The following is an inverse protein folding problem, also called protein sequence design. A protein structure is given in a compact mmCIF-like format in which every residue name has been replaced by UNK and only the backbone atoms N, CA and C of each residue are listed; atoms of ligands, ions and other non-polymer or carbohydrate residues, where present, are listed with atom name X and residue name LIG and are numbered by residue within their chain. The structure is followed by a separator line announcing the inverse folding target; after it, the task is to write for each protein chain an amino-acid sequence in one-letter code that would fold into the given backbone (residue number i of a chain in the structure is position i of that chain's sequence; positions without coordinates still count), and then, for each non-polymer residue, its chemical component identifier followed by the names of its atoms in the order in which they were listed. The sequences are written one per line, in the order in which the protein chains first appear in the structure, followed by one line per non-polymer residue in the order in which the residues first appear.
data_IF_483552914405
#
_entry.id   IF_483552914405
#
_cell.length_a   1.000
_cell.length_b   1.000
_cell.length_c   1.000
_cell.angle_alpha   90.00
_cell.angle_beta   90.00
_cell.angle_gamma   90.00
#
_symmetry.space_group_name_H-M   'P 1'
#
loop_
_entity.id
_entity.type
_entity.pdbx_description
1 polymer ?
#
# COMPACT_ATOMS: atom_id res chain seq x y z
N UNK A 1 -35.15 15.47 31.30
CA UNK A 1 -35.15 15.05 31.82
C UNK A 1 -34.80 13.66 31.64
N UNK A 2 -34.62 13.15 30.06
CA UNK A 2 -34.55 12.22 29.73
C UNK A 2 -32.68 11.68 29.29
N UNK A 3 -32.06 13.35 29.30
CA UNK A 3 -30.78 13.02 29.12
C UNK A 3 -29.64 12.26 30.29
N UNK A 4 -29.92 12.76 31.27
CA UNK A 4 -29.15 11.98 32.52
C UNK A 4 -29.65 10.87 33.18
N UNK A 5 -30.29 10.13 32.18
CA UNK A 5 -30.07 8.49 33.11
C UNK A 5 -29.19 8.11 32.05
N UNK A 6 -28.48 8.52 31.00
CA UNK A 6 -27.74 7.35 30.34
C UNK A 6 -26.35 7.04 30.53
N UNK A 7 -26.14 8.09 31.93
CA UNK A 7 -24.67 8.05 32.40
C UNK A 7 -24.21 6.55 33.85
N UNK A 8 -25.09 5.69 33.94
CA UNK A 8 -25.07 4.59 34.73
C UNK A 8 -25.31 3.31 34.10
N UNK A 9 -25.02 2.74 32.94
CA UNK A 9 -25.50 1.31 32.23
C UNK A 9 -23.76 1.21 31.70
N UNK A 10 -22.32 1.40 31.75
CA UNK A 10 -21.42 0.88 30.76
C UNK A 10 -21.68 -0.51 31.10
N UNK A 11 -21.04 -1.34 29.70
CA UNK A 11 -20.70 -2.68 29.39
C UNK A 11 -21.86 -4.02 29.32
N UNK A 12 -22.41 -3.68 28.01
CA UNK A 12 -23.10 -4.79 27.75
C UNK A 12 -23.76 -4.28 25.71
N UNK A 13 -22.62 -3.92 25.27
CA UNK A 13 -23.67 -2.83 24.18
C UNK A 13 -22.35 -3.77 22.94
N UNK A 14 -21.35 -4.29 23.04
CA UNK A 14 -20.46 -4.37 21.60
C UNK A 14 -20.55 -5.77 21.05
N UNK A 15 -21.65 -6.66 21.11
CA UNK A 15 -21.59 -8.07 20.18
C UNK A 15 -22.86 -7.52 19.84
N UNK A 16 -23.95 -6.23 20.15
CA UNK A 16 -24.88 -5.60 19.40
C UNK A 16 -24.74 -4.65 18.15
N UNK A 17 -23.12 -4.16 18.68
CA UNK A 17 -22.65 -2.95 17.37
C UNK A 17 -22.93 -3.49 16.03
N UNK A 18 -22.83 -4.51 15.65
CA UNK A 18 -22.68 -4.98 14.31
C UNK A 18 -24.52 -5.05 13.91
N UNK A 19 -25.29 -5.32 14.69
CA UNK A 19 -27.01 -5.64 14.69
C UNK A 19 -26.78 -4.15 14.70
N UNK A 20 -26.70 -2.88 15.44
CA UNK A 20 -27.32 -1.87 15.84
C UNK A 20 -26.42 -0.97 14.71
N UNK A 21 -25.56 -1.23 14.14
CA UNK A 21 -24.80 -0.08 13.53
C UNK A 21 -25.99 -0.57 11.98
N UNK A 22 -26.73 -1.58 11.81
CA UNK A 22 -27.44 -1.83 10.70
C UNK A 22 -28.99 -1.34 11.42
N UNK A 23 -29.52 -1.47 12.48
CA UNK A 23 -30.34 -1.17 12.87
C UNK A 23 -30.73 0.46 13.42
N UNK A 24 -29.56 1.34 13.83
CA UNK A 24 -29.48 2.30 13.82
C UNK A 24 -29.43 3.58 12.48
N UNK A 25 -28.46 3.12 11.50
CA UNK A 25 -29.14 3.37 10.08
C UNK A 25 -30.18 2.89 9.62
N UNK A 26 -30.81 2.64 10.35
CA UNK A 26 -32.46 2.18 10.06
C UNK A 26 -33.42 2.83 10.68
N UNK A 27 -32.79 3.25 12.34
CA UNK A 27 -33.91 4.06 13.04
C UNK A 27 -34.11 5.88 12.76
N UNK A 28 -32.48 6.18 12.23
CA UNK A 28 -32.32 7.46 12.06
C UNK A 28 -32.98 7.97 10.36
N UNK A 29 -33.40 7.11 10.03
CA UNK A 29 -34.06 7.19 8.51
C UNK A 29 -35.27 6.39 8.59
N UNK A 30 -36.18 6.92 8.86
CA UNK A 30 -37.54 7.09 9.02
C UNK A 30 -37.85 8.44 8.03
N UNK A 31 -37.87 8.23 6.96
CA UNK A 31 -38.61 8.39 5.83
C UNK A 31 -37.75 10.14 5.44
N UNK A 32 -36.91 9.92 4.34
CA UNK A 32 -36.27 11.03 3.61
C UNK A 32 -35.88 10.37 2.57
N UNK A 33 -34.43 9.61 2.05
CA UNK A 33 -33.92 8.98 1.39
C UNK A 33 -33.95 7.93 1.08
N UNK A 34 -34.38 7.30 -0.15
CA UNK A 34 -33.90 6.11 -0.37
C UNK A 34 -32.34 5.05 -0.67
N UNK A 35 -32.01 4.51 -0.07
CA UNK A 35 -30.93 3.86 0.14
C UNK A 35 -30.68 2.66 -1.20
N UNK A 36 -29.95 3.00 -2.31
CA UNK A 36 -29.53 1.83 -3.47
C UNK A 36 -28.44 1.16 -2.81
N UNK A 37 -28.39 -0.18 -2.64
CA UNK A 37 -27.16 -1.25 -3.31
C UNK A 37 -26.91 -1.86 -4.63
N UNK A 38 -25.50 -2.25 -4.65
CA UNK A 38 -25.55 -2.92 -5.55
C UNK A 38 -24.69 -4.15 -5.04
N UNK A 39 -25.07 -5.32 -5.71
CA UNK A 39 -24.32 -6.65 -4.99
C UNK A 39 -23.85 -7.48 -6.17
N UNK A 40 -22.53 -7.80 -6.01
CA UNK A 40 -21.92 -9.21 -6.77
C UNK A 40 -21.84 -10.52 -6.74
N UNK A 41 -22.66 -11.36 -7.51
CA UNK A 41 -22.95 -12.98 -6.88
C UNK A 41 -22.53 -13.48 -7.99
N UNK A 42 -22.83 -15.10 -7.75
CA UNK A 42 -22.27 -15.97 -8.51
C UNK A 42 -22.92 -16.33 -9.81
N UNK A 43 -22.24 -17.18 -10.41
CA UNK A 43 -22.63 -17.53 -12.18
C UNK A 43 -23.99 -17.67 -12.27
N UNK A 44 -25.08 -17.42 -11.13
CA UNK A 44 -26.77 -18.01 -11.73
C UNK A 44 -27.43 -16.64 -12.14
N UNK A 45 -28.12 -16.56 -13.07
CA UNK A 45 -28.83 -15.69 -13.15
C UNK A 45 -29.81 -15.46 -12.35
N UNK A 46 -29.81 -14.01 -11.92
CA UNK A 46 -31.41 -13.39 -11.82
C UNK A 46 -31.29 -11.86 -11.03
N UNK A 47 -32.44 -11.56 -12.20
CA UNK A 47 -32.41 -9.91 -11.40
C UNK A 47 -33.33 -9.54 -10.73
N UNK A 48 -33.05 -8.05 -10.30
CA UNK A 48 -33.74 -7.67 -9.20
C UNK A 48 -34.59 -8.26 -7.86
N UNK A 49 -33.91 -8.38 -6.35
CA UNK A 49 -34.78 -8.81 -5.67
C UNK A 49 -35.76 -7.48 -4.74
N UNK A 50 -36.99 -7.27 -5.21
CA UNK A 50 -37.12 -6.42 -4.26
C UNK A 50 -37.64 -7.01 -2.94
N UNK A 51 -37.26 -5.85 -1.38
CA UNK A 51 -37.14 -6.48 -0.60
C UNK A 51 -38.63 -7.60 -0.17
N UNK A 52 -38.80 -8.84 -0.47
CA UNK A 52 -40.16 -9.56 0.11
C UNK A 52 -39.36 -10.78 0.31
N UNK A 53 -39.29 -11.45 1.76
CA UNK A 53 -38.96 -12.32 2.73
C UNK A 53 -38.33 -13.76 1.54
N UNK A 54 -37.09 -13.53 1.30
CA UNK A 54 -37.05 -15.10 1.07
C UNK A 54 -35.39 -15.52 1.42
N UNK A 55 -35.17 -16.22 2.95
CA UNK A 55 -34.11 -16.66 3.24
C UNK A 55 -33.60 -17.77 2.18
N UNK A 56 -32.77 -17.46 1.20
CA UNK A 56 -31.98 -18.35 0.72
C UNK A 56 -30.61 -18.28 0.85
N UNK A 57 -29.82 -18.98 1.67
CA UNK A 57 -28.29 -18.67 1.82
C UNK A 57 -27.85 -18.84 0.16
N UNK A 58 -27.64 -18.04 -0.28
CA UNK A 58 -26.75 -17.93 -1.39
C UNK A 58 -25.34 -16.44 -0.89
N UNK A 59 -24.21 -17.20 -0.31
CA UNK A 59 -23.16 -16.69 -0.02
C UNK A 59 -22.86 -15.66 -1.24
N UNK A 60 -23.23 -14.09 -0.85
CA UNK A 60 -22.83 -13.26 -1.56
C UNK A 60 -21.21 -13.01 -1.65
N UNK A 61 -20.66 -12.99 -2.84
CA UNK A 61 -19.07 -12.58 -3.01
C UNK A 61 -18.96 -11.49 -2.13
N UNK A 62 -19.66 -10.71 -2.18
CA UNK A 62 -19.48 -8.89 -2.09
C UNK A 62 -20.35 -8.03 -2.04
N UNK A 63 -20.53 -7.22 -1.21
CA UNK A 63 -22.18 -5.92 -1.54
C UNK A 63 -21.07 -4.71 -1.25
N UNK A 64 -21.84 -3.97 -2.02
CA UNK A 64 -21.36 -2.36 -1.93
C UNK A 64 -22.44 -1.67 -2.16
N UNK A 65 -22.43 -0.40 -1.49
CA UNK A 65 -23.80 0.37 -1.45
C UNK A 65 -23.51 1.41 -2.26
N UNK A 66 -24.19 1.98 -3.11
CA UNK A 66 -23.65 3.28 -4.22
C UNK A 66 -24.76 4.63 -3.09
N UNK A 67 -23.67 5.55 -2.08
CA UNK A 67 -24.19 5.90 -1.21
C UNK A 67 -24.28 7.75 -2.19
N UNK A 68 -24.28 7.59 -3.41
CA UNK A 68 -24.68 9.37 -3.93
C UNK A 68 -25.74 8.93 -4.16
N UNK A 69 -26.88 9.41 -3.90
CA UNK A 69 -28.41 9.02 -4.53
C UNK A 69 -28.05 10.72 -5.40
N UNK A 70 -28.48 10.82 -6.24
CA UNK A 70 -29.05 11.74 -7.36
C UNK A 70 -30.43 12.15 -6.05
N UNK A 71 -30.54 13.95 -6.50
CA UNK A 71 -31.51 14.33 -5.27
C UNK A 71 -33.02 14.07 -5.86
N UNK A 72 -33.46 14.12 -5.04
CA UNK A 72 -34.80 13.04 -5.04
C UNK A 72 -35.76 14.78 -5.17
N UNK A 73 -35.49 15.46 -4.43
CA UNK A 73 -36.32 16.49 -3.45
C UNK A 73 -36.75 17.51 -4.81
N UNK A 74 -36.57 17.74 -5.63
CA UNK A 74 -37.16 18.25 -6.98
C UNK A 74 -38.81 17.49 -7.58
N UNK A 75 -39.14 16.69 -6.61
CA UNK A 75 -39.97 15.50 -7.34
C UNK A 75 -41.63 16.27 -6.66
N UNK A 76 -42.95 16.47 -7.58
CA UNK A 76 -43.77 16.27 -7.32
C UNK A 76 -44.55 15.41 -5.98
N UNK A 77 -45.07 16.36 -5.21
CA UNK A 77 -45.73 15.64 -4.07
C UNK A 77 -46.89 14.51 -4.42
N UNK A 78 -46.76 13.05 -4.39
CA UNK A 78 -47.50 12.39 -5.15
C UNK A 78 -46.75 11.73 -6.41
N UNK A 79 -45.41 11.69 -6.53
CA UNK A 79 -45.09 11.21 -8.12
C UNK A 79 -44.60 9.28 -7.11
N UNK A 80 -44.39 8.54 -8.22
CA UNK A 80 -44.03 7.06 -7.78
C UNK A 80 -42.17 7.52 -7.93
N UNK A 81 -41.13 7.78 -7.15
CA UNK A 81 -39.66 7.60 -7.51
C UNK A 81 -38.78 6.18 -7.61
N UNK A 82 -38.22 6.23 -8.39
CA UNK A 82 -37.19 4.85 -8.23
C UNK A 82 -36.20 5.18 -8.84
N UNK A 83 -35.07 4.61 -9.06
CA UNK A 83 -33.70 4.71 -9.68
C UNK A 83 -33.61 4.01 -11.12
N UNK A 84 -33.15 4.25 -11.88
CA UNK A 84 -32.23 3.53 -13.22
C UNK A 84 -30.66 3.29 -13.04
N UNK A 85 -30.03 2.40 -13.13
CA UNK A 85 -29.13 2.63 -12.98
C UNK A 85 -28.02 1.98 -14.33
N UNK A 86 -27.17 2.49 -14.61
CA UNK A 86 -26.79 1.90 -16.05
C UNK A 86 -25.48 1.30 -15.23
N UNK A 87 -24.59 0.10 -15.79
CA UNK A 87 -23.91 -0.49 -15.95
C UNK A 87 -23.11 -0.60 -16.79
N UNK A 88 -21.76 -0.35 -17.20
CA UNK A 88 -20.80 -0.35 -18.42
C UNK A 88 -19.17 -1.13 -18.07
N UNK A 89 -19.11 -1.36 -19.32
CA UNK A 89 -17.43 -1.97 -19.31
C UNK A 89 -16.60 -0.87 -19.42
N UNK A 90 -17.32 0.31 -19.98
CA UNK A 90 -16.66 1.79 -20.08
C UNK A 90 -17.29 3.11 -19.97
N UNK A 91 -16.10 3.77 -19.46
CA UNK A 91 -16.68 5.33 -18.85
C UNK A 91 -17.82 6.05 -19.81
N UNK A 92 -17.63 5.66 -21.04
CA UNK A 92 -18.50 6.45 -22.16
C UNK A 92 -19.95 6.24 -22.02
N UNK A 93 -20.29 4.97 -21.11
CA UNK A 93 -21.84 5.04 -21.42
C UNK A 93 -22.24 4.11 -22.24
N UNK A 94 -21.72 3.61 -23.87
CA UNK A 94 -22.38 3.40 -25.10
C UNK A 94 -22.85 2.03 -24.74
N UNK A 95 -21.85 1.15 -24.93
CA UNK A 95 -23.02 -0.07 -24.31
C UNK A 95 -23.09 -0.14 -22.64
N UNK A 96 -24.34 -0.92 -22.18
CA UNK A 96 -24.83 -0.41 -20.78
C UNK A 96 -25.80 -1.91 -20.57
N UNK A 97 -25.61 -2.32 -19.41
CA UNK A 97 -26.86 -3.11 -19.09
C UNK A 97 -27.68 -2.12 -18.21
N UNK A 98 -28.71 -1.73 -18.34
CA UNK A 98 -29.62 -0.43 -17.70
C UNK A 98 -30.31 -1.90 -16.31
N UNK A 99 -30.92 -1.10 -14.89
CA UNK A 99 -31.47 -2.18 -14.17
C UNK A 99 -32.56 -0.59 -13.60
N UNK A 100 -33.82 -1.03 -13.49
CA UNK A 100 -34.58 -0.25 -13.11
C UNK A 100 -34.79 -0.80 -11.53
N UNK A 101 -35.20 0.27 -10.34
CA UNK A 101 -35.23 -0.36 -9.39
C UNK A 101 -36.39 0.73 -8.22
N UNK A 102 -37.73 0.05 -8.04
CA UNK A 102 -38.79 1.22 -7.50
C UNK A 102 -38.55 0.74 -5.70
N UNK A 103 -38.73 1.91 -5.04
CA UNK A 103 -39.82 2.09 -3.73
C UNK A 103 -38.24 2.28 -2.63
N UNK A 104 -38.13 2.22 -1.54
CA UNK A 104 -37.26 2.91 -0.89
C UNK A 104 -36.53 0.89 -0.48
N UNK A 105 -35.02 1.22 -0.47
CA UNK A 105 -34.14 0.56 -0.18
C UNK A 105 -33.99 -1.11 -1.04
N UNK A 106 -33.76 -0.43 -2.76
CA UNK A 106 -33.15 -1.21 -3.67
C UNK A 106 -32.16 -1.86 -3.69
N UNK A 107 -32.18 -3.11 -4.15
CA UNK A 107 -30.44 -4.06 -3.92
C UNK A 107 -30.78 -4.19 -5.90
N UNK A 108 -29.64 -4.33 -6.66
CA UNK A 108 -28.85 -4.87 -7.43
C UNK A 108 -28.27 -5.40 -8.00
N UNK A 109 -28.33 -6.89 -8.32
CA UNK A 109 -27.53 -7.90 -8.48
C UNK A 109 -27.06 -8.00 -9.61
N UNK A 110 -25.72 -7.84 -9.37
CA UNK A 110 -24.59 -8.24 -10.45
C UNK A 110 -23.79 -9.68 -10.91
N UNK A 111 -24.18 -9.63 -11.65
CA UNK A 111 -23.53 -11.35 -12.13
C UNK A 111 -22.20 -11.17 -12.26
N UNK A 112 -21.17 -11.73 -11.65
CA UNK A 112 -19.64 -12.47 -12.08
C UNK A 112 -19.50 -12.47 -13.31
N UNK A 113 -20.18 -13.16 -14.13
CA UNK A 113 -19.97 -13.46 -15.75
C UNK A 113 -20.03 -12.30 -16.46
N UNK A 114 -20.74 -10.71 -15.99
CA UNK A 114 -20.72 -9.58 -16.40
C UNK A 114 -19.16 -8.99 -16.36
N UNK A 115 -18.28 -9.24 -15.62
CA UNK A 115 -16.67 -9.17 -15.25
C UNK A 115 -15.89 -9.62 -16.46
N UNK A 116 -16.78 -10.54 -17.21
CA UNK A 116 -15.87 -12.08 -18.18
C UNK A 116 -15.28 -12.91 -17.14
N UNK A 117 -14.52 -13.86 -17.71
CA UNK A 117 -14.16 -15.08 -16.95
C UNK A 117 -12.85 -14.63 -16.07
N UNK A 118 -12.16 -13.50 -16.57
CA UNK A 118 -11.19 -13.44 -15.70
C UNK A 118 -11.25 -12.15 -14.56
N UNK A 119 -12.87 -11.15 -14.98
CA UNK A 119 -12.90 -10.45 -13.87
C UNK A 119 -12.49 -8.73 -14.81
N UNK A 120 -12.42 -7.63 -14.05
CA UNK A 120 -11.94 -6.84 -14.18
C UNK A 120 -13.08 -5.49 -13.84
N UNK A 121 -12.45 -4.28 -14.84
CA UNK A 121 -13.59 -3.01 -14.34
C UNK A 121 -14.71 -2.92 -14.67
N UNK A 122 -15.84 -2.66 -13.61
CA UNK A 122 -17.15 -2.26 -14.58
C UNK A 122 -17.28 -1.07 -14.08
N UNK A 123 -18.24 -0.19 -14.70
CA UNK A 123 -18.41 1.50 -13.93
C UNK A 123 -20.30 1.53 -14.01
N UNK A 124 -20.63 2.44 -13.32
CA UNK A 124 -21.82 2.46 -12.74
C UNK A 124 -21.92 4.24 -12.74
N UNK A 125 -23.47 4.17 -12.92
CA UNK A 125 -24.07 6.21 -12.44
C UNK A 125 -25.35 5.25 -13.04
N UNK A 126 -26.09 5.98 -11.36
CA UNK A 126 -27.31 6.10 -11.08
C UNK A 126 -28.10 7.48 -11.55
N UNK A 127 -29.26 7.17 -11.32
CA UNK A 127 -30.49 8.41 -12.17
C UNK A 127 -31.66 7.89 -11.16
N UNK A 128 -32.26 9.27 -10.95
CA UNK A 128 -33.53 9.25 -10.42
C UNK A 128 -34.42 9.26 -11.40
N UNK A 129 -35.68 8.24 -11.51
CA UNK A 129 -36.67 8.17 -12.31
C UNK A 129 -37.99 8.82 -11.41
N UNK A 130 -38.75 9.30 -11.85
CA UNK A 130 -40.17 9.65 -11.55
C UNK A 130 -41.65 9.48 -12.28
N UNK A 131 -42.16 8.49 -12.08
CA UNK A 131 -43.59 8.86 -12.87
C UNK A 131 -44.90 9.50 -12.00
N UNK A 132 -44.96 10.58 -12.97
CA UNK A 132 -45.96 11.67 -12.17
C UNK A 132 -47.51 10.57 -12.10
N UNK A 133 -48.26 11.30 -11.61
CA UNK A 133 -49.97 11.04 -11.86
C UNK A 133 -50.60 11.14 -13.28
N UNK A 134 -50.04 11.89 -13.90
CA UNK A 134 -49.95 11.80 -15.36
C UNK A 134 -49.97 11.09 -16.28
N UNK A 135 -48.82 9.91 -15.67
CA UNK A 135 -48.15 9.23 -16.80
C UNK A 135 -46.61 9.88 -17.43
N UNK A 136 -46.56 11.06 -16.93
CA UNK A 136 -45.34 11.37 -17.40
C UNK A 136 -44.24 11.00 -16.59
N UNK A 137 -43.15 10.53 -16.96
CA UNK A 137 -41.83 10.37 -16.60
C UNK A 137 -40.70 11.15 -16.97
N UNK A 138 -40.50 11.66 -15.68
CA UNK A 138 -39.01 12.52 -15.40
C UNK A 138 -38.08 11.94 -15.09
N UNK A 139 -36.93 12.34 -15.55
CA UNK A 139 -35.70 12.01 -15.48
C UNK A 139 -34.71 13.12 -14.53
N UNK A 140 -33.83 12.55 -13.30
CA UNK A 140 -32.66 13.00 -12.73
C UNK A 140 -31.83 13.11 -13.50
N UNK A 141 -30.96 14.56 -13.24
CA UNK A 141 -28.89 13.63 -13.06
C UNK A 141 -28.82 12.73 -12.99
N UNK A 142 -27.93 12.25 -14.00
CA UNK A 142 -27.04 11.10 -13.39
C UNK A 142 -25.48 11.84 -12.36
N UNK A 143 -25.50 10.23 -11.38
CA UNK A 143 -24.53 10.52 -10.82
C UNK A 143 -23.22 10.70 -11.35
N UNK A 144 -22.34 10.76 -10.18
CA UNK A 144 -21.01 10.81 -10.33
C UNK A 144 -20.56 9.13 -11.15
N UNK A 145 -19.47 8.87 -11.89
CA UNK A 145 -18.96 7.49 -12.30
C UNK A 145 -18.45 6.90 -11.37
N UNK A 146 -19.13 5.77 -10.92
CA UNK A 146 -18.46 4.61 -9.70
C UNK A 146 -17.89 4.03 -10.70
N UNK A 147 -16.29 3.24 -9.87
CA UNK A 147 -15.82 2.25 -10.55
C UNK A 147 -16.16 0.70 -9.43
N UNK A 148 -16.26 -0.14 -9.87
CA UNK A 148 -17.08 -1.07 -9.22
C UNK A 148 -15.46 -2.44 -9.96
N UNK A 149 -14.51 -2.69 -9.24
CA UNK A 149 -13.54 -3.74 -9.11
C UNK A 149 -14.23 -5.27 -8.60
N UNK A 150 -13.82 -6.54 -9.73
CA UNK A 150 -14.15 -7.36 -9.25
C UNK A 150 -13.14 -8.44 -10.26
N UNK A 151 -12.12 -9.14 -9.52
CA UNK A 151 -11.43 -9.67 -10.29
C UNK A 151 -10.77 -10.83 -9.62
N UNK A 152 -10.50 -11.70 -10.60
CA UNK A 152 -10.23 -13.72 -10.46
C UNK A 152 -8.83 -13.35 -9.99
N UNK A 153 -8.77 -13.94 -8.89
CA UNK A 153 -7.60 -14.76 -8.61
C UNK A 153 -7.03 -15.31 -9.71
N UNK A 154 -6.45 -15.18 -10.25
CA UNK A 154 -6.04 -16.03 -11.90
C UNK A 154 -4.22 -16.15 -12.20
N UNK A 155 -3.85 -16.68 -12.82
CA UNK A 155 -2.50 -16.53 -13.63
C UNK A 155 -2.63 -15.87 -14.64
N UNK A 156 -3.25 -15.33 -15.01
CA UNK A 156 -3.54 -14.57 -16.08
C UNK A 156 -4.02 -13.36 -15.72
N UNK A 157 -4.66 -12.40 -14.75
CA UNK A 157 -4.31 -11.32 -13.84
C UNK A 157 -3.04 -11.37 -12.86
N UNK A 158 -2.90 -12.35 -12.06
CA UNK A 158 -1.87 -12.58 -11.24
C UNK A 158 -0.57 -13.51 -11.48
N UNK A 159 0.23 -13.61 -12.52
CA UNK A 159 0.94 -14.26 -12.99
C UNK A 159 1.56 -14.96 -11.71
N UNK A 160 2.78 -13.92 -11.20
CA UNK A 160 3.58 -13.81 -10.21
C UNK A 160 3.31 -13.80 -8.78
N UNK A 161 1.78 -13.34 -8.41
CA UNK A 161 1.15 -13.48 -7.61
C UNK A 161 -0.07 -14.79 -7.15
N UNK A 162 -0.23 -15.01 -7.60
CA UNK A 162 -1.08 -16.33 -7.58
C UNK A 162 -0.79 -16.95 -6.33
N UNK A 163 -0.10 -17.52 -6.31
CA UNK A 163 -0.03 -18.24 -5.09
C UNK A 163 -0.37 -17.37 -3.64
N UNK A 164 0.35 -16.41 -3.96
CA UNK A 164 0.24 -15.26 -2.16
C UNK A 164 -0.78 -15.10 -2.38
N UNK A 165 -2.04 -14.72 -3.22
CA UNK A 165 -2.83 -14.23 -3.13
C UNK A 165 -3.99 -14.43 -2.72
N UNK A 166 -3.89 -16.33 -3.48
CA UNK A 166 -4.76 -17.27 -3.17
C UNK A 166 -4.35 -18.41 -1.94
N UNK A 167 -3.21 -18.21 -1.33
CA UNK A 167 -3.40 -19.12 -0.20
C UNK A 167 -2.91 -18.08 0.75
N UNK A 168 -1.96 -16.85 0.74
CA UNK A 168 -1.52 -16.13 1.85
C UNK A 168 -0.25 -16.86 2.29
N UNK A 169 1.29 -16.07 2.04
CA UNK A 169 2.07 -16.60 2.74
C UNK A 169 3.19 -15.76 3.58
N UNK A 170 2.59 -14.30 3.52
CA UNK A 170 2.74 -13.45 4.22
C UNK A 170 2.40 -13.36 5.60
N UNK A 171 3.29 -13.22 6.87
CA UNK A 171 3.01 -13.35 7.89
C UNK A 171 3.02 -11.88 9.22
N UNK A 172 2.00 -12.20 9.69
CA UNK A 172 2.34 -10.89 10.88
C UNK A 172 1.78 -11.41 11.87
N UNK A 173 2.50 -9.96 13.21
CA UNK A 173 1.72 -10.42 14.50
C UNK A 173 0.95 -9.62 15.09
N UNK A 174 -0.22 -10.01 15.67
CA UNK A 174 -1.10 -9.34 16.19
C UNK A 174 -1.31 -9.60 17.51
N UNK A 175 -2.23 -9.20 18.80
CA UNK A 175 -2.38 -9.81 19.85
C UNK A 175 -3.51 -11.01 19.57
N UNK A 176 -3.57 -11.79 20.28
CA UNK A 176 -4.40 -12.98 19.97
C UNK A 176 -5.60 -12.36 19.81
N UNK A 177 -7.14 -13.15 19.21
CA UNK A 177 -8.14 -12.63 19.09
C UNK A 177 -9.30 -12.29 20.26
N UNK A 178 -8.84 -13.24 21.48
CA UNK A 178 -9.48 -12.61 22.94
C UNK A 178 -8.62 -11.39 23.08
N UNK A 179 -7.55 -10.67 22.95
CA UNK A 179 -7.17 -9.78 23.67
C UNK A 179 -7.52 -8.37 22.63
N UNK A 180 -7.33 -8.97 21.01
CA UNK A 180 -7.94 -7.68 20.39
C UNK A 180 -9.41 -7.55 20.64
N UNK A 181 -10.58 -8.14 21.38
CA UNK A 181 -11.80 -8.08 21.44
C UNK A 181 -11.33 -6.78 22.88
N UNK A 182 -10.66 -7.80 23.89
CA UNK A 182 -10.20 -6.58 25.18
C UNK A 182 -9.67 -5.57 25.08
N UNK A 183 -8.65 -5.27 23.71
CA UNK A 183 -8.48 -3.75 23.59
C UNK A 183 -9.59 -3.18 22.89
N UNK A 184 -10.59 -3.21 22.10
CA UNK A 184 -11.57 -3.04 21.22
C UNK A 184 -12.70 -2.70 22.29
N UNK A 185 -13.15 -3.15 23.79
CA UNK A 185 -13.26 -2.93 24.64
C UNK A 185 -12.35 -1.68 25.63
N UNK A 186 -11.72 -1.68 25.40
CA UNK A 186 -10.74 -0.81 26.60
C UNK A 186 -10.44 -1.75 27.29
N UNK A 187 -10.22 -2.56 27.67
CA UNK A 187 -9.73 -3.50 28.65
C UNK A 187 -8.18 -3.81 28.37
N UNK A 188 -7.63 -3.75 29.72
CA UNK A 188 -6.14 -4.16 29.76
C UNK A 188 -5.86 -5.79 29.32
N UNK A 189 -5.01 -6.00 28.58
CA UNK A 189 -4.09 -7.06 28.43
C UNK A 189 -3.19 -7.73 28.57
N UNK A 190 -2.67 -9.07 28.47
CA UNK A 190 -1.48 -9.17 29.06
C UNK A 190 -0.49 -9.89 27.82
N UNK A 191 -0.87 -9.31 26.24
CA UNK A 191 -0.24 -9.24 25.15
C UNK A 191 0.32 -10.48 24.55
N UNK A 192 0.16 -11.35 24.37
CA UNK A 192 0.40 -12.32 23.95
C UNK A 192 0.46 -12.71 22.22
N UNK A 193 1.44 -11.87 21.83
CA UNK A 193 1.56 -11.68 20.14
C UNK A 193 1.22 -13.21 19.77
N UNK A 194 -0.14 -13.09 18.96
CA UNK A 194 -0.30 -14.76 18.25
C UNK A 194 0.02 -14.14 16.48
N UNK A 195 1.18 -14.80 15.76
CA UNK A 195 1.34 -15.34 14.49
C UNK A 195 0.01 -15.47 13.41
N UNK A 196 -0.35 -14.23 12.83
CA UNK A 196 -1.37 -14.37 11.65
C UNK A 196 -0.51 -14.70 10.13
N UNK A 197 -1.37 -15.27 9.78
CA UNK A 197 -1.05 -15.27 7.55
C UNK A 197 -1.79 -13.52 7.52
N UNK A 198 -1.26 -13.27 6.27
CA UNK A 198 -2.16 -12.48 5.32
C UNK A 198 -3.16 -13.29 4.21
N UNK A 199 -4.38 -13.11 4.81
CA UNK A 199 -5.50 -13.66 4.02
C UNK A 199 -6.38 -12.49 2.80
N UNK A 200 -5.75 -12.42 1.50
CA UNK A 200 -6.46 -11.63 0.56
C UNK A 200 -7.86 -11.80 0.01
N UNK A 201 -8.18 -13.03 -0.05
CA UNK A 201 -9.16 -13.67 -0.19
C UNK A 201 -9.65 -14.21 0.86
N UNK A 202 -10.86 -13.39 1.61
CA UNK A 202 -11.11 -13.51 2.52
C UNK A 202 -12.39 -14.77 2.93
N UNK A 203 -13.40 -14.28 1.82
CA UNK A 203 -14.10 -15.28 1.32
C UNK A 203 -14.16 -16.52 0.89
N UNK A 204 -12.96 -16.69 0.61
CA UNK A 204 -11.80 -17.86 -0.55
C UNK A 204 -13.09 -18.21 -1.77
N UNK A 205 -13.77 -17.33 -1.99
CA UNK A 205 -14.40 -17.89 -3.30
C UNK A 205 -13.63 -17.72 -4.59
N UNK A 206 -12.09 -17.30 -4.84
CA UNK A 206 -11.43 -17.43 -5.91
C UNK A 206 -11.14 -15.41 -6.37
N UNK A 207 -11.97 -14.90 -6.03
CA UNK A 207 -11.94 -13.47 -6.66
C UNK A 207 -11.58 -12.44 -5.54
N UNK A 208 -11.13 -11.43 -5.87
CA UNK A 208 -11.19 -10.28 -5.31
C UNK A 208 -12.28 -9.31 -5.32
N UNK A 209 -12.91 -8.95 -4.66
CA UNK A 209 -13.93 -8.11 -4.55
C UNK A 209 -13.26 -6.43 -3.90
N UNK A 210 -14.18 -5.62 -4.11
CA UNK A 210 -13.92 -4.18 -4.02
C UNK A 210 -13.71 -4.23 -2.60
N UNK A 211 -14.05 -4.75 -1.69
CA UNK A 211 -14.01 -4.60 -0.24
C UNK A 211 -12.58 -4.87 0.13
N UNK A 212 -12.42 -6.58 -0.63
CA UNK A 212 -11.02 -7.19 -0.18
C UNK A 212 -9.91 -6.36 -0.46
N UNK A 213 -9.92 -5.92 -1.63
CA UNK A 213 -8.98 -5.04 -2.64
C UNK A 213 -8.98 -3.54 -1.79
N UNK A 214 -9.51 -2.84 -0.79
CA UNK A 214 -9.75 -1.90 -0.36
C UNK A 214 -8.79 -1.86 0.98
N UNK A 215 -9.15 -3.58 1.44
CA UNK A 215 -8.65 -3.86 2.71
C UNK A 215 -7.43 -4.64 2.11
N UNK A 216 -6.51 -4.79 1.33
CA UNK A 216 -5.24 -4.40 0.85
C UNK A 216 -4.47 -3.42 1.04
N UNK A 217 -3.92 -3.35 2.17
CA UNK A 217 -2.71 -2.70 2.30
C UNK A 217 -1.16 -2.52 2.66
N UNK A 218 -1.30 -4.05 2.43
CA UNK A 218 -0.33 -4.75 2.53
C UNK A 218 0.10 -5.77 1.77
N UNK A 219 1.20 -6.22 1.07
CA UNK A 219 1.66 -6.87 0.14
C UNK A 219 2.95 -7.89 0.42
N UNK A 220 2.72 -9.22 1.30
CA UNK A 220 4.00 -9.74 2.07
C UNK A 220 4.09 -11.44 1.71
N UNK A 221 5.12 -11.65 1.23
CA UNK A 221 6.08 -12.85 1.29
C UNK A 221 6.92 -13.77 2.24
N UNK A 222 7.17 -14.79 2.35
CA UNK A 222 7.92 -15.04 3.52
C UNK A 222 9.09 -16.06 3.00
N UNK A 223 8.35 -16.38 2.20
CA UNK A 223 9.56 -17.71 1.16
C UNK A 223 9.07 -17.59 -0.07
N UNK A 224 8.19 -17.01 -0.32
CA UNK A 224 7.66 -17.13 -2.31
C UNK A 224 7.96 -15.83 -2.73
N UNK A 225 8.78 -16.77 -3.86
CA UNK A 225 9.72 -15.77 -5.39
C UNK A 225 8.13 -15.14 -6.03
N UNK A 226 8.37 -13.85 -6.08
CA UNK A 226 7.35 -13.42 -7.09
C UNK A 226 7.73 -12.95 -8.30
N UNK A 227 7.43 -13.64 -9.63
CA UNK A 227 8.51 -13.29 -11.05
C UNK A 227 7.37 -12.29 -11.35
N UNK A 228 6.99 -11.66 -11.33
CA UNK A 228 5.73 -10.47 -11.83
C UNK A 228 4.84 -9.70 -11.14
N UNK A 229 4.81 -8.27 -11.07
CA UNK A 229 3.48 -7.70 -10.68
C UNK A 229 2.38 -7.12 -11.02
N UNK A 230 2.10 -8.06 -12.37
CA UNK A 230 1.04 -8.24 -13.18
C UNK A 230 -0.21 -8.16 -12.21
N UNK A 231 -1.39 -7.35 -12.40
CA UNK A 231 -2.45 -7.28 -11.54
C UNK A 231 -2.31 -6.29 -10.26
N UNK A 232 -1.27 -5.80 -10.06
CA UNK A 232 -1.20 -5.52 -8.76
C UNK A 232 -1.92 -3.75 -8.97
N UNK A 233 -2.18 -3.34 -10.03
CA UNK A 233 -2.87 -2.46 -10.31
C UNK A 233 -4.19 -2.11 -10.17
N UNK A 234 -4.63 -3.48 -9.48
CA UNK A 234 -5.96 -3.80 -8.87
C UNK A 234 -5.95 -2.91 -7.36
N UNK A 235 -4.69 -3.69 -6.94
CA UNK A 235 -4.71 -2.83 -5.40
C UNK A 235 -4.25 -1.72 -5.08
N UNK A 236 -5.30 -0.92 -5.50
CA UNK A 236 -4.99 0.74 -5.47
C UNK A 236 -4.71 1.45 -3.95
N UNK A 237 -5.05 0.94 -3.17
CA UNK A 237 -5.07 0.75 -1.75
C UNK A 237 -3.36 0.39 -1.26
N UNK A 238 -3.13 -0.18 -2.01
CA UNK A 238 -1.45 -1.29 -1.13
C UNK A 238 -0.52 0.13 -0.78
N UNK A 239 0.22 0.07 0.40
CA UNK A 239 1.21 0.99 0.72
C UNK A 239 2.02 0.29 1.60
N UNK A 240 2.45 -0.54 1.39
CA UNK A 240 3.10 -1.76 1.54
C UNK A 240 3.73 -2.77 0.67
N UNK A 241 4.91 -3.05 0.48
CA UNK A 241 4.97 -4.61 -0.04
C UNK A 241 6.66 -4.81 0.76
N UNK A 242 6.51 -6.25 0.91
CA UNK A 242 7.36 -7.04 1.88
C UNK A 242 7.73 -7.92 0.62
N UNK A 243 8.70 -8.34 0.08
CA UNK A 243 9.21 -9.20 -1.02
C UNK A 243 10.34 -10.37 -0.19
N UNK A 244 9.98 -11.20 -0.04
CA UNK A 244 11.29 -12.31 0.25
C UNK A 244 12.26 -12.64 -1.18
N UNK A 245 11.81 -12.71 -2.40
CA UNK A 245 12.40 -12.63 -3.60
C UNK A 245 11.61 -12.12 -5.00
N UNK A 246 12.09 -11.31 -5.61
CA UNK A 246 11.60 -11.29 -6.59
C UNK A 246 12.56 -11.22 -7.84
N UNK A 247 12.30 -12.12 -9.61
CA UNK A 247 12.50 -12.23 -10.20
C UNK A 247 12.64 -11.40 -11.45
N UNK A 248 11.95 -10.39 -11.25
CA UNK A 248 11.52 -9.57 -12.75
C UNK A 248 12.19 -8.76 -12.41
N UNK A 249 12.77 -7.73 -13.47
CA UNK A 249 13.25 -6.64 -14.05
C UNK A 249 12.82 -5.52 -13.85
N UNK A 250 11.44 -5.35 -13.71
CA UNK A 250 10.54 -4.04 -13.44
C UNK A 250 9.42 -4.14 -12.29
N UNK A 251 10.09 -3.11 -11.15
CA UNK A 251 9.03 -3.31 -10.11
C UNK A 251 7.85 -1.98 -10.23
N UNK A 252 6.73 -2.41 -10.89
CA UNK A 252 5.68 -1.08 -10.78
C UNK A 252 5.11 -0.81 -10.06
N UNK A 253 5.01 0.09 -9.27
CA UNK A 253 4.06 0.25 -8.08
C UNK A 253 3.16 1.70 -8.28
N UNK A 254 3.68 2.27 -9.52
CA UNK A 254 2.83 3.71 -10.15
C UNK A 254 1.34 4.02 -10.02
N UNK A 255 0.48 3.00 -10.06
CA UNK A 255 -0.51 2.97 -9.75
C UNK A 255 -1.49 3.11 -8.29
N UNK A 256 -0.27 2.44 -7.24
CA UNK A 256 -0.64 1.90 -5.56
C UNK A 256 0.18 3.57 -4.68
N UNK A 257 -0.53 3.31 -4.09
CA UNK A 257 -0.35 4.59 -2.46
C UNK A 257 0.92 3.93 -1.77
N UNK A 258 1.53 3.53 -2.73
CA UNK A 258 2.77 2.83 -1.91
C UNK A 258 3.59 3.78 -1.10
N UNK A 259 4.24 3.07 0.71
CA UNK A 259 4.82 4.07 1.22
C UNK A 259 6.26 3.35 1.42
N UNK A 260 5.97 2.03 1.56
CA UNK A 260 7.25 0.91 1.74
C UNK A 260 7.41 0.23 0.96
N UNK A 261 8.97 0.30 0.26
CA UNK A 261 8.95 -1.07 -0.67
C UNK A 261 10.82 -1.77 -0.28
N UNK A 262 10.27 -3.15 0.63
CA UNK A 262 11.24 -3.82 0.78
C UNK A 262 11.13 -5.49 -0.02
N UNK A 263 12.34 -5.77 -0.64
CA UNK A 263 12.34 -6.73 -1.49
C UNK A 263 13.67 -7.40 -0.98
N UNK A 264 14.25 -8.76 -0.22
CA UNK A 264 14.85 -9.07 0.76
C UNK A 264 15.90 -10.00 -0.55
N UNK A 265 15.30 -9.93 -1.86
CA UNK A 265 15.96 -10.95 -2.88
C UNK A 265 15.96 -10.95 -3.91
N UNK A 266 16.18 -9.93 -4.98
CA UNK A 266 16.44 -9.38 -6.09
C UNK A 266 17.63 -10.01 -6.92
N UNK A 267 16.71 -11.61 -8.24
CA UNK A 267 17.30 -12.38 -8.58
C UNK A 267 17.65 -12.42 -9.47
N UNK A 268 17.12 -11.18 -10.40
CA UNK A 268 17.47 -10.95 -11.80
C UNK A 268 18.73 -10.11 -11.58
N UNK A 269 19.58 -9.72 -12.75
CA UNK A 269 21.09 -8.74 -12.93
C UNK A 269 20.64 -7.32 -12.85
N UNK A 270 19.48 -7.09 -13.02
CA UNK A 270 18.99 -5.62 -13.12
C UNK A 270 17.73 -5.35 -12.32
N UNK A 271 17.34 -4.44 -11.82
CA UNK A 271 16.13 -4.26 -11.09
C UNK A 271 15.82 -2.29 -11.57
N UNK A 272 14.35 -2.17 -12.11
CA UNK A 272 13.80 -0.94 -12.33
C UNK A 272 12.53 -0.73 -11.50
N UNK A 273 12.97 0.00 -10.00
CA UNK A 273 11.63 0.31 -9.21
C UNK A 273 10.93 1.76 -9.69
N UNK A 274 9.29 1.39 -9.98
CA UNK A 274 8.51 2.46 -10.16
C UNK A 274 7.87 2.97 -8.87
N UNK A 275 8.14 3.49 -8.15
CA UNK A 275 7.28 4.15 -6.73
C UNK A 275 7.51 5.62 -6.11
N UNK A 276 6.81 6.07 -7.14
CA UNK A 276 7.00 7.67 -6.96
C UNK A 276 6.72 8.14 -5.86
N UNK A 277 5.51 7.74 -4.86
CA UNK A 277 4.93 7.85 -3.31
C UNK A 277 6.04 7.06 -2.55
N UNK A 278 6.75 6.13 -2.43
CA UNK A 278 7.62 5.43 -1.83
C UNK A 278 8.64 6.50 -1.24
N UNK A 279 8.26 6.41 0.32
CA UNK A 279 9.09 7.17 1.32
C UNK A 279 10.30 6.03 1.74
N UNK A 280 10.28 4.94 1.79
CA UNK A 280 11.22 4.15 2.52
C UNK A 280 11.18 2.81 0.96
N UNK A 281 12.96 2.66 0.95
CA UNK A 281 12.65 1.82 -0.27
C UNK A 281 14.24 0.83 0.41
N UNK A 282 14.13 -0.19 0.30
CA UNK A 282 14.87 -1.26 0.73
C UNK A 282 15.08 -2.62 -0.45
N UNK A 283 15.84 -2.29 -0.93
CA UNK A 283 16.08 -3.36 -2.36
C UNK A 283 17.53 -3.90 -2.32
N UNK A 284 17.49 -5.19 -1.86
CA UNK A 284 18.84 -5.82 -1.97
C UNK A 284 18.77 -6.93 -2.88
N UNK A 285 19.71 -7.65 -3.69
CA UNK A 285 20.20 -8.99 -4.15
C UNK A 285 19.76 -10.17 -3.16
N UNK A 286 19.55 -11.01 -3.94
CA UNK A 286 19.54 -12.79 -3.15
C UNK A 286 21.15 -12.73 -2.64
N UNK A 287 21.14 -13.29 -1.66
CA UNK A 287 22.12 -13.91 -0.71
C UNK A 287 22.93 -14.95 -1.78
N UNK A 288 22.79 -15.43 -2.05
CA UNK A 288 22.62 -16.91 -2.74
C UNK A 288 23.30 -16.63 -4.03
N UNK A 289 22.67 -16.23 -5.00
CA UNK A 289 22.90 -15.75 -6.32
C UNK A 289 24.01 -14.30 -6.45
N UNK A 290 23.61 -13.39 -5.90
CA UNK A 290 24.40 -12.53 -5.79
C UNK A 290 24.51 -11.57 -7.17
N UNK A 291 23.50 -11.70 -8.43
CA UNK A 291 23.90 -11.55 -9.29
C UNK A 291 23.35 -9.70 -9.96
N UNK A 292 22.89 -9.43 -9.31
CA UNK A 292 22.25 -7.94 -9.11
C UNK A 292 23.72 -6.74 -9.06
N UNK A 293 23.46 -6.31 -10.85
CA UNK A 293 24.68 -5.37 -11.13
C UNK A 293 23.95 -3.99 -11.56
N UNK A 294 22.60 -4.01 -11.87
CA UNK A 294 22.48 -2.37 -12.02
C UNK A 294 20.98 -2.56 -11.07
N UNK A 295 20.85 -1.34 -10.52
CA UNK A 295 19.61 -0.63 -9.70
C UNK A 295 19.39 0.42 -10.25
N UNK A 296 18.15 1.29 -10.67
CA UNK A 296 17.57 1.75 -11.33
C UNK A 296 15.86 2.42 -10.44
N UNK A 297 16.19 3.48 -9.48
CA UNK A 297 15.26 3.78 -8.93
C UNK A 297 15.09 5.59 -8.88
N UNK A 298 15.58 5.60 -10.23
CA UNK A 298 15.17 7.10 -10.68
C UNK A 298 13.35 7.52 -10.38
N UNK A 299 12.89 7.12 -10.34
CA UNK A 299 11.45 7.19 -10.88
C UNK A 299 10.62 7.16 -9.35
N UNK A 300 11.55 6.88 -8.38
CA UNK A 300 10.92 7.01 -6.64
C UNK A 300 11.15 8.48 -6.38
N UNK A 301 10.38 9.59 -6.71
CA UNK A 301 10.44 10.78 -6.23
C UNK A 301 10.17 11.08 -4.53
N UNK A 302 9.70 10.49 -4.05
CA UNK A 302 9.49 10.79 -2.38
C UNK A 302 10.31 10.39 -1.60
N UNK A 303 11.53 9.48 -1.63
CA UNK A 303 12.66 8.92 -0.90
C UNK A 303 12.84 9.36 -0.13
N UNK A 304 12.89 9.28 1.26
CA UNK A 304 13.71 9.36 2.23
C UNK A 304 14.71 9.27 2.84
N UNK A 305 14.19 7.48 3.13
CA UNK A 305 15.31 6.75 3.46
C UNK A 305 15.64 5.63 1.94
N UNK A 306 16.71 5.46 1.69
CA UNK A 306 17.03 4.30 0.48
C UNK A 306 18.05 3.23 1.08
N UNK A 307 17.89 1.88 0.89
CA UNK A 307 18.96 0.81 1.08
C UNK A 307 18.81 0.59 -0.13
N UNK A 308 19.96 0.37 -0.56
CA UNK A 308 20.05 -0.79 -2.24
C UNK A 308 21.50 -1.12 -2.12
N UNK A 309 21.57 -2.63 -2.30
CA UNK A 309 22.73 -2.96 -3.19
C UNK A 309 22.79 -4.50 -3.21
N UNK A 310 23.72 -5.27 -3.28
CA UNK A 310 24.30 -6.11 -3.32
C UNK A 310 25.42 -6.73 -2.31
N UNK A 311 24.88 -8.03 -1.95
CA UNK A 311 26.38 -8.47 -0.78
C UNK A 311 27.58 -8.84 -1.57
N UNK A 312 27.77 -8.44 -2.97
CA UNK A 312 29.22 -8.84 -3.49
C UNK A 312 29.57 -7.16 -3.69
N UNK A 313 30.84 -6.78 -4.41
CA UNK A 313 31.13 -5.82 -5.22
C UNK A 313 30.68 -5.15 -6.37
N UNK A 314 29.57 -6.09 -6.95
CA UNK A 314 29.41 -5.93 -8.42
C UNK A 314 28.04 -5.13 -9.21
N UNK A 315 27.56 -4.51 -8.46
CA UNK A 315 26.59 -3.17 -9.28
C UNK A 315 27.57 -2.18 -10.03
N UNK A 316 27.28 -1.90 -11.00
CA UNK A 316 28.02 -1.07 -12.31
C UNK A 316 27.28 -0.06 -12.29
N UNK A 317 26.04 0.12 -11.81
CA UNK A 317 25.18 0.98 -12.55
C UNK A 317 24.16 1.11 -11.33
N UNK A 318 24.57 2.64 -10.67
CA UNK A 318 23.09 2.64 -9.77
C UNK A 318 22.99 4.20 -9.95
N UNK A 319 21.65 3.99 -10.17
CA UNK A 319 20.75 5.34 -10.74
C UNK A 319 20.16 5.99 -9.55
N UNK A 320 19.71 6.62 -8.47
CA UNK A 320 19.36 7.66 -7.88
C UNK A 320 18.42 8.11 -7.99
N UNK A 321 17.29 8.13 -7.14
CA UNK A 321 16.46 9.12 -7.19
C UNK A 321 16.19 10.79 -8.26
N UNK A 322 15.76 10.77 -9.15
CA UNK A 322 15.92 12.18 -9.62
C UNK A 322 15.68 13.28 -8.94
N UNK A 323 14.29 13.01 -8.03
CA UNK A 323 14.14 14.04 -6.80
C UNK A 323 15.27 13.99 -5.76
N UNK A 324 16.18 15.20 -5.69
CA UNK A 324 17.08 15.30 -4.50
C UNK A 324 16.73 15.62 -3.33
N UNK A 325 15.69 16.67 -2.94
CA UNK A 325 15.53 17.43 -2.18
C UNK A 325 15.06 16.25 -0.79
N UNK A 326 14.16 15.16 -1.21
CA UNK A 326 13.74 14.18 0.02
C UNK A 326 14.69 13.18 0.57
N UNK A 327 15.70 13.27 -0.08
CA UNK A 327 16.52 11.79 0.34
C UNK A 327 17.72 12.58 1.66
N UNK A 328 17.58 12.02 2.68
CA UNK A 328 17.82 11.70 4.17
C UNK A 328 18.92 10.97 4.36
N UNK A 329 18.74 9.68 4.01
CA UNK A 329 19.47 8.56 4.94
C UNK A 329 19.89 8.04 3.13
N UNK A 330 21.10 7.22 2.67
CA UNK A 330 20.96 6.49 1.90
C UNK A 330 22.23 5.58 2.36
N UNK A 331 21.97 4.05 2.05
CA UNK A 331 22.52 3.44 2.08
C UNK A 331 22.82 2.32 1.02
N UNK A 332 24.23 2.54 0.65
CA UNK A 332 24.40 1.46 -0.53
C UNK A 332 25.80 0.12 -0.60
N UNK A 333 24.93 -0.67 -1.06
CA UNK A 333 25.95 -1.75 -0.55
C UNK A 333 26.33 -2.58 -1.86
N UNK A 334 27.76 -2.95 -2.11
CA UNK A 334 27.99 -3.76 -3.34
C UNK A 334 28.54 -2.81 -4.88
N UNK A 335 28.41 -1.50 -4.34
CA UNK A 335 28.68 -0.50 -5.80
C UNK A 335 30.14 -0.87 -6.03
N UNK A 336 30.46 -1.30 -7.65
CA UNK A 336 31.96 -1.33 -8.25
C UNK A 336 32.51 -0.12 -9.00
N UNK A 337 32.10 0.54 -8.93
CA UNK A 337 32.10 1.87 -9.59
C UNK A 337 33.36 2.83 -8.56
N UNK A 338 34.26 3.45 -8.97
CA UNK A 338 35.19 3.60 -8.97
C UNK A 338 34.97 5.42 -7.70
N UNK A 339 33.91 6.34 -8.37
CA UNK A 339 33.25 7.39 -7.90
C UNK A 339 31.83 7.07 -7.37
N UNK A 340 31.31 7.30 -6.10
CA UNK A 340 30.17 7.34 -5.57
C UNK A 340 30.22 9.36 -5.34
N UNK A 341 28.89 9.87 -6.08
CA UNK A 341 28.52 11.09 -6.49
C UNK A 341 27.42 11.17 -5.74
N UNK A 342 27.52 12.03 -4.54
CA UNK A 342 25.92 12.53 -3.79
C UNK A 342 25.70 13.71 -3.61
N UNK A 343 26.60 14.72 -4.44
CA UNK A 343 26.38 15.93 -4.21
C UNK A 343 24.86 16.79 -4.74
N UNK A 344 24.55 16.04 -5.29
CA UNK A 344 22.98 16.22 -5.60
C UNK A 344 22.13 16.44 -4.36
N UNK A 345 22.36 15.62 -3.48
CA UNK A 345 21.32 15.27 -2.45
C UNK A 345 21.46 16.10 -1.24
N UNK A 346 21.64 17.12 -1.35
CA UNK A 346 22.15 18.36 0.02
C UNK A 346 20.92 17.85 1.06
N UNK A 347 20.25 17.54 1.19
CA UNK A 347 19.53 17.26 2.60
C UNK A 347 19.98 15.33 3.20
N UNK A 348 21.41 15.21 2.67
CA UNK A 348 21.23 13.98 3.09
C UNK A 348 21.94 13.88 4.53
N UNK A 349 21.69 13.66 5.71
CA UNK A 349 21.48 13.47 7.03
C UNK A 349 22.78 12.09 6.90
N UNK A 350 22.61 11.31 6.50
CA UNK A 350 23.31 9.81 6.79
C UNK A 350 23.67 9.11 5.37
N UNK A 351 24.51 8.73 5.30
CA UNK A 351 25.04 7.99 3.98
C UNK A 351 26.23 6.47 4.54
N UNK A 352 25.62 5.51 4.34
CA UNK A 352 26.44 4.32 4.55
C UNK A 352 26.94 3.91 3.21
N UNK A 353 28.35 3.20 3.40
CA UNK A 353 28.55 2.98 1.78
C UNK A 353 29.48 1.68 2.49
N UNK A 354 28.67 0.46 1.99
CA UNK A 354 29.37 -0.95 2.41
C UNK A 354 29.59 -2.12 1.09
N UNK A 355 31.08 -2.69 1.14
CA UNK A 355 31.61 -3.51 1.03
C UNK A 355 31.64 -2.72 -0.95
N UNK A 356 32.07 -1.79 -0.87
CA UNK A 356 31.88 -1.08 -2.23
C UNK A 356 33.34 -0.92 -2.63
N UNK A 357 33.41 -1.19 -4.26
CA UNK A 357 34.59 -0.67 -4.58
C UNK A 357 35.39 0.58 -4.94
N UNK A 358 34.70 1.57 -4.34
CA UNK A 358 35.22 3.31 -4.58
C UNK A 358 36.59 3.29 -4.12
N UNK A 359 37.26 4.70 -4.55
CA UNK A 359 38.51 5.22 -4.28
C UNK A 359 38.15 6.62 -4.07
N UNK A 360 36.77 7.41 -4.21
CA UNK A 360 36.35 8.36 -3.92
C UNK A 360 34.64 8.89 -3.67
N UNK A 361 34.16 9.27 -2.67
CA UNK A 361 33.30 9.90 -2.62
C UNK A 361 33.00 11.46 -2.76
N UNK A 362 31.78 11.81 -3.85
CA UNK A 362 31.95 13.38 -3.80
C UNK A 362 30.51 13.37 -2.49
N UNK A 363 31.35 14.61 -1.96
CA UNK A 363 29.81 14.96 -1.02
C UNK A 363 30.15 16.09 -0.25
N UNK A 364 30.86 16.88 -1.04
CA UNK A 364 31.37 18.18 -0.32
C UNK A 364 30.25 19.40 -0.53
N UNK A 365 29.10 18.70 -1.01
CA UNK A 365 27.81 19.95 -1.10
C UNK A 365 26.83 19.00 -0.02
N UNK A 366 27.24 17.92 0.68
CA UNK A 366 26.15 17.53 1.72
C UNK A 366 26.02 17.99 3.12
N UNK A 367 26.31 19.53 3.36
CA UNK A 367 26.03 20.12 4.08
C UNK A 367 25.10 19.98 5.18
N UNK A 368 24.57 19.07 5.37
CA UNK A 368 23.37 18.54 6.33
C UNK A 368 23.84 17.11 7.28
N UNK A 369 25.39 16.63 6.41
CA UNK A 369 25.43 15.27 6.60
C UNK A 369 26.10 14.71 8.01
N UNK A 370 25.23 13.93 8.92
CA UNK A 370 25.91 14.14 10.73
C UNK A 370 26.46 12.72 10.62
N UNK A 371 26.05 11.55 9.92
CA UNK A 371 26.69 10.25 10.32
C UNK A 371 26.95 9.80 8.81
N UNK A 372 28.61 9.31 8.81
CA UNK A 372 28.63 8.49 7.69
C UNK A 372 29.66 7.68 8.43
N UNK A 373 29.00 6.15 7.34
CA UNK A 373 29.71 4.94 7.58
C UNK A 373 30.40 4.62 6.01
N UNK A 374 31.44 3.67 6.56
CA UNK A 374 32.40 2.97 5.24
C UNK A 374 32.49 1.71 5.80
N UNK A 375 31.87 0.25 5.47
CA UNK A 375 32.48 -1.16 6.07
C UNK A 375 33.13 -2.03 4.86
N UNK A 376 34.11 -2.14 4.95
CA UNK A 376 34.93 -3.34 3.71
C UNK A 376 35.20 -2.00 2.69
N UNK A 377 35.28 -0.87 2.39
CA UNK A 377 35.53 -0.25 1.17
C UNK A 377 37.60 -0.14 1.54
N UNK A 378 37.86 -0.87 0.85
CA UNK A 378 39.26 -0.61 0.53
C UNK A 378 40.28 -0.27 -0.46
N UNK A 379 39.57 0.24 -1.01
CA UNK A 379 39.69 1.33 -2.09
C UNK A 379 40.29 2.94 -1.64
N UNK A 380 39.40 3.37 -0.40
CA UNK A 380 39.55 4.61 -0.09
C UNK A 380 41.10 4.51 0.60
N UNK A 381 41.68 5.58 0.25
CA UNK A 381 43.28 6.20 0.85
C UNK A 381 43.40 7.11 1.75
N UNK A 382 42.60 8.43 1.27
CA UNK A 382 42.15 9.71 1.88
C UNK A 382 40.82 10.30 1.69
N UNK A 383 40.85 11.43 2.15
CA UNK A 383 39.20 12.09 2.28
C UNK A 383 39.32 13.23 2.59
N UNK A 384 38.66 14.30 2.15
CA UNK A 384 38.30 15.91 2.62
C UNK A 384 36.90 15.81 3.38
N UNK A 385 36.69 15.77 4.11
CA UNK A 385 35.22 15.69 4.96
C UNK A 385 35.36 17.48 5.57
N UNK A 386 36.20 18.42 5.20
CA UNK A 386 36.59 19.92 5.93
C UNK A 386 35.22 20.36 5.44
N UNK A 387 34.13 20.02 4.71
CA UNK A 387 33.40 20.92 3.67
C UNK A 387 31.83 20.13 4.78
N UNK A 388 32.23 19.44 5.63
CA UNK A 388 30.55 18.46 6.20
C UNK A 388 30.89 18.86 7.77
N UNK A 389 30.61 20.19 7.71
CA UNK A 389 31.04 20.84 9.11
C UNK A 389 29.69 20.45 10.56
N UNK A 390 28.60 19.69 9.65
CA UNK A 390 28.19 19.24 10.90
C UNK A 390 28.01 17.71 11.04
N UNK A 391 29.44 16.79 10.48
CA UNK A 391 29.19 15.46 10.93
C UNK A 391 29.92 15.54 12.21
N UNK A 392 29.39 14.73 12.73
CA UNK A 392 29.08 14.21 14.35
C UNK A 392 29.84 12.61 14.67
N UNK A 393 29.62 11.95 13.86
CA UNK A 393 30.02 10.63 13.29
C UNK A 393 30.99 10.00 12.42
N UNK A 394 31.53 9.48 12.28
CA UNK A 394 32.37 8.81 10.94
C UNK A 394 33.32 7.39 11.24
N UNK A 395 32.93 6.30 10.53
CA UNK A 395 33.80 4.98 11.02
C UNK A 395 33.98 4.61 9.19
N UNK A 396 35.48 4.02 9.94
CA UNK A 396 36.20 3.36 8.19
C UNK A 396 35.82 1.57 8.88
N UNK A 397 34.98 0.93 9.63
CA UNK A 397 34.88 -0.35 9.54
C UNK A 397 35.31 -1.72 8.56
N UNK A 398 36.76 -2.00 9.00
CA UNK A 398 37.66 -2.83 8.12
C UNK A 398 37.93 -2.77 6.97
N UNK A 399 38.26 -1.02 7.46
CA UNK A 399 38.59 -0.78 6.08
C UNK A 399 40.01 -0.13 5.98
N UNK A 400 40.54 -1.18 4.96
CA UNK A 400 42.22 -1.34 5.41
C UNK A 400 43.47 -0.46 4.82
N UNK A 401 42.45 0.23 3.69
CA UNK A 401 43.54 1.03 3.13
C UNK A 401 43.71 2.37 3.64
N UNK A 402 42.76 2.65 4.52
CA UNK A 402 42.32 4.48 4.98
C UNK A 402 43.02 4.21 6.45
N UNK A 403 44.02 5.40 6.64
CA UNK A 403 44.20 6.32 8.38
C UNK A 403 43.27 6.78 8.31
N UNK A 404 43.10 7.16 9.57
CA UNK A 404 42.63 8.91 10.16
C UNK A 404 43.74 9.57 10.17
N UNK A 405 44.50 9.95 10.12
CA UNK A 405 45.68 11.00 9.57
C UNK A 405 45.73 11.62 8.21
N UNK A 406 45.10 10.51 7.41
CA UNK A 406 44.47 10.98 6.05
C UNK A 406 43.38 11.20 5.68
N UNK A 407 42.59 11.51 6.69
CA UNK A 407 41.03 11.96 6.94
C UNK A 407 41.33 13.71 7.56
N UNK A 408 41.01 14.47 6.84
CA UNK A 408 40.68 15.79 6.71
C UNK A 408 39.07 16.03 7.19
N UNK A 409 38.82 16.49 8.39
CA UNK A 409 37.48 16.46 8.83
C UNK A 409 36.99 17.34 10.14
N UNK A 410 35.93 17.95 10.52
CA UNK A 410 35.99 18.94 11.62
C UNK A 410 35.85 18.58 12.86
N UNK A 411 36.70 19.14 13.65
CA UNK A 411 37.03 19.01 15.19
C UNK A 411 36.34 18.68 16.02
N UNK A 412 35.23 18.48 16.06
CA UNK A 412 34.20 18.00 17.15
C UNK A 412 33.68 16.34 16.33
N UNK A 413 34.31 15.81 15.27
CA UNK A 413 33.64 14.56 14.29
C UNK A 413 34.62 13.60 15.06
N UNK A 414 33.65 12.92 15.93
CA UNK A 414 34.21 11.66 16.58
C UNK A 414 34.08 10.56 15.53
N UNK A 415 35.42 10.23 14.99
CA UNK A 415 35.72 8.91 14.05
C UNK A 415 36.61 8.01 14.72
N UNK A 416 36.32 6.73 13.81
CA UNK A 416 37.13 5.51 14.04
C UNK A 416 37.44 4.18 13.32
N UNK A 417 37.91 3.35 13.26
CA UNK A 417 38.45 2.62 12.28
C UNK A 417 38.19 1.16 12.72
N UNK A 418 37.24 0.66 13.47
CA UNK A 418 37.03 -0.48 13.70
C UNK A 418 35.66 -0.77 15.21
N UNK A 419 34.85 0.16 15.13
CA UNK A 419 33.62 -0.10 16.26
C UNK A 419 32.14 -0.43 15.26
N UNK A 420 32.32 -0.43 13.67
CA UNK A 420 31.05 -0.55 12.99
C UNK A 420 29.88 0.92 13.31
N UNK A 421 28.89 0.81 12.68
CA UNK A 421 28.01 1.33 13.06
C UNK A 421 27.96 2.11 14.47
N UNK A 422 28.58 2.17 15.87
CA UNK A 422 28.46 2.45 17.06
C UNK A 422 28.18 3.33 17.42
N UNK A 423 27.69 4.61 16.43
CA UNK A 423 26.72 5.75 16.73
C UNK A 423 24.98 5.64 16.76
N UNK A 424 24.54 4.19 16.11
CA UNK A 424 23.46 3.79 16.34
C UNK A 424 22.93 3.58 17.51
N UNK A 425 23.46 3.42 18.56
CA UNK A 425 23.58 3.59 20.25
C UNK A 425 23.16 4.78 20.76
N UNK A 426 24.01 5.42 19.84
CA UNK A 426 24.34 7.02 20.79
C UNK A 426 22.41 7.82 21.02
N UNK A 427 22.65 8.50 22.19
CA UNK A 427 21.78 9.19 22.35
C UNK A 427 21.35 10.02 21.34
N UNK A 428 22.32 10.88 20.92
CA UNK A 428 22.38 11.73 19.89
C UNK A 428 21.58 11.26 18.66
N UNK A 429 22.17 10.25 18.08
CA UNK A 429 21.41 9.17 16.62
C UNK A 429 19.82 9.21 16.80
N UNK A 430 20.04 8.35 18.41
CA UNK A 430 18.42 8.15 18.37
C UNK A 430 17.74 9.31 18.67
N UNK A 431 17.79 10.81 19.09
CA UNK A 431 17.22 11.46 19.11
C UNK A 431 17.05 11.92 17.69
N UNK A 432 18.02 12.33 16.83
CA UNK A 432 18.13 12.59 15.45
C UNK A 432 16.99 11.73 14.71
N UNK A 433 17.08 10.31 15.34
CA UNK A 433 15.81 9.15 14.01
C UNK A 433 14.57 9.65 14.32
N UNK A 434 14.43 9.94 15.98
CA UNK A 434 13.16 10.28 15.69
C UNK A 434 12.55 11.46 15.93
N UNK A 435 13.02 12.52 15.46
CA UNK A 435 12.73 13.38 13.92
C UNK A 435 12.78 13.35 12.91
N UNK A 436 13.26 12.25 12.45
CA UNK A 436 13.11 11.66 10.65
C UNK A 436 11.35 10.95 10.46
#
# INVERSE_FOLDING_TARGET
MALEKIKRWGLLGICLGTILFRAYVAEAAENKYPNLSIEVFGDEKETTIHWGVEKKHTTASGSFTILDNPDSSDYPEGAMVGYEVEISPKTDFKEVEKYTAEGNNCLIKVAKKQFGADGGRLYTRVRSVATLESSEVEYGEWSKTKELVFVKISKTNFPGMYTTLKKGDGEYYTFSDADMEKLKNGEPTSGDMVKKKYLYDQNKDGWLDQGEINDIRTLMTKDTKISSLKGVEYLTNLESINLAQYSGTKLDLSKNKIRNVQVRGILSKEITVIAPEAEKIFVEADMKQQKLSKIDVSACASVVDLNIGNWKSVVKTVRLPKEKKKLVSLSIRGFSGSTLDVNAYTKLKELDVLMCNISKVKLEKCKELRYLYFYRCNNIKSMDLSKNTKLKYLDFYDCRSISLKAVKRPKATKATTGKGCYWWETKDYQTDMRSR
#
